data_IF_630647793060
#
_entry.id   IF_630647793060
#
_cell.length_a   1.000
_cell.length_b   1.000
_cell.length_c   1.000
_cell.angle_alpha   90.00
_cell.angle_beta   90.00
_cell.angle_gamma   90.00
#
_symmetry.space_group_name_H-M   'P 1'
#
loop_
_entity.id
_entity.type
_entity.pdbx_description
1 polymer ?
#
# COMPACT_ATOMS: atom_id res chain seq x y z
N UNK A 1 -47.23 -10.38 -16.21
CA UNK A 1 -46.29 -9.47 -16.17
C UNK A 1 -46.41 -8.18 -14.85
N UNK A 2 -45.78 -8.54 -13.47
CA UNK A 2 -46.12 -7.18 -12.72
C UNK A 2 -44.71 -6.42 -12.92
N UNK A 3 -44.75 -4.91 -12.81
CA UNK A 3 -44.29 -3.59 -12.97
C UNK A 3 -42.80 -4.21 -11.74
N UNK A 4 -42.09 -4.10 -11.83
CA UNK A 4 -40.78 -3.69 -10.88
C UNK A 4 -41.05 -2.84 -9.63
N UNK A 5 -40.62 -2.58 -8.18
CA UNK A 5 -41.20 -1.66 -7.44
C UNK A 5 -40.25 -0.17 -7.39
N UNK A 6 -40.65 1.10 -7.15
CA UNK A 6 -39.82 1.82 -6.87
C UNK A 6 -38.93 2.59 -6.09
N UNK A 7 -38.03 3.02 -6.26
CA UNK A 7 -36.49 3.25 -5.73
C UNK A 7 -37.30 4.09 -4.27
N UNK A 8 -37.27 4.23 -2.98
CA UNK A 8 -37.77 5.09 -1.65
C UNK A 8 -37.35 6.81 -2.49
N UNK A 9 -38.22 7.54 -2.02
CA UNK A 9 -38.36 8.74 -2.07
C UNK A 9 -37.38 9.54 -1.26
N UNK A 10 -36.07 10.10 -1.58
CA UNK A 10 -35.35 10.89 -0.61
C UNK A 10 -35.76 11.65 0.46
N UNK A 11 -35.99 12.31 1.62
CA UNK A 11 -36.75 12.46 2.71
C UNK A 11 -35.75 14.11 2.35
N UNK A 12 -36.33 15.06 2.51
CA UNK A 12 -35.99 16.24 2.47
C UNK A 12 -35.50 16.97 3.84
N UNK A 13 -34.33 17.41 4.32
CA UNK A 13 -34.28 17.50 5.43
C UNK A 13 -34.73 19.18 5.23
N UNK A 14 -35.01 19.89 7.27
CA UNK A 14 -35.63 21.03 6.72
C UNK A 14 -34.40 22.14 6.93
N UNK A 15 -34.61 23.14 5.93
CA UNK A 15 -33.50 24.40 6.41
C UNK A 15 -33.62 25.46 7.51
N UNK A 16 -32.46 24.96 7.95
CA UNK A 16 -31.86 26.20 9.15
C UNK A 16 -31.25 27.43 8.58
N UNK A 17 -32.17 28.26 9.07
CA UNK A 17 -31.37 29.61 8.78
C UNK A 17 -30.88 29.99 9.77
N UNK A 18 -29.18 30.20 8.81
CA UNK A 18 -28.22 31.13 9.48
C UNK A 18 -28.49 32.69 9.90
N UNK A 19 -28.42 32.88 10.85
CA UNK A 19 -28.12 34.58 11.17
C UNK A 19 -26.78 34.45 11.20
N UNK A 20 -26.59 35.51 10.71
CA UNK A 20 -24.66 36.23 10.81
C UNK A 20 -23.77 36.13 11.87
N UNK A 21 -22.39 36.01 11.96
CA UNK A 21 -21.61 35.93 12.76
C UNK A 21 -19.93 35.96 11.73
N UNK A 22 -19.22 37.32 11.26
CA UNK A 22 -18.22 37.36 10.43
C UNK A 22 -16.77 36.50 11.60
N UNK A 23 -16.39 35.65 10.79
CA UNK A 23 -15.02 35.11 11.27
C UNK A 23 -13.92 34.62 10.59
N UNK A 24 -13.45 35.27 9.67
CA UNK A 24 -12.54 35.02 8.28
C UNK A 24 -11.80 33.90 9.36
N UNK A 25 -11.30 32.96 8.81
CA UNK A 25 -9.93 32.01 8.43
C UNK A 25 -10.27 30.38 8.42
N UNK A 26 -11.35 30.18 7.05
CA UNK A 26 -11.90 28.56 7.09
C UNK A 26 -12.26 28.29 5.95
N UNK A 27 -11.40 29.61 4.48
CA UNK A 27 -12.00 29.06 3.34
C UNK A 27 -10.80 29.13 2.34
N UNK A 28 -9.89 28.81 2.97
CA UNK A 28 -8.30 28.34 1.89
C UNK A 28 -8.11 26.70 2.34
N UNK A 29 -8.62 25.92 3.40
CA UNK A 29 -8.25 24.45 3.15
C UNK A 29 -9.31 24.06 3.19
N UNK A 30 -10.48 24.55 2.16
CA UNK A 30 -11.49 23.80 1.89
C UNK A 30 -11.04 23.98 0.18
N UNK A 31 -10.41 24.94 -0.46
CA UNK A 31 -10.10 25.44 -1.61
C UNK A 31 -8.77 24.62 -2.32
N UNK A 32 -7.90 24.15 -1.14
CA UNK A 32 -6.97 23.51 -1.30
C UNK A 32 -7.37 21.99 -1.79
N UNK A 33 -8.10 21.35 -1.13
CA UNK A 33 -8.98 19.80 -1.35
C UNK A 33 -9.46 19.62 -2.68
N UNK A 34 -10.43 20.93 -3.05
CA UNK A 34 -10.65 20.84 -4.34
C UNK A 34 -9.90 21.06 -5.59
N UNK A 35 -8.88 21.72 -4.97
CA UNK A 35 -7.56 21.75 -6.06
C UNK A 35 -7.15 19.86 -6.50
N UNK A 36 -7.35 19.25 -5.58
CA UNK A 36 -6.64 18.05 -6.02
C UNK A 36 -7.29 16.87 -6.92
N UNK A 37 -8.91 17.30 -6.80
CA UNK A 37 -9.45 16.67 -7.67
C UNK A 37 -9.55 17.25 -9.34
N UNK A 38 -9.06 18.05 -9.28
CA UNK A 38 -8.79 18.74 -10.82
C UNK A 38 -7.55 17.89 -11.60
N UNK A 39 -7.41 16.23 -11.90
CA UNK A 39 -6.90 15.75 -13.23
C UNK A 39 -8.35 15.95 -13.41
N UNK A 40 -8.79 16.88 -14.64
CA UNK A 40 -9.90 17.24 -15.77
C UNK A 40 -9.59 15.62 -16.31
N UNK A 41 -10.55 15.04 -16.62
CA UNK A 41 -10.54 13.74 -17.49
C UNK A 41 -10.40 14.55 -18.89
N UNK A 42 -9.18 14.26 -19.35
CA UNK A 42 -8.98 14.87 -20.72
C UNK A 42 -9.74 14.41 -21.90
N UNK A 43 -10.14 12.93 -21.70
CA UNK A 43 -11.75 12.20 -22.37
C UNK A 43 -12.90 12.61 -22.05
N UNK A 44 -13.80 13.15 -22.79
CA UNK A 44 -15.05 13.09 -22.46
C UNK A 44 -16.04 11.96 -22.96
N UNK A 45 -15.18 11.26 -24.15
CA UNK A 45 -16.14 9.78 -24.86
C UNK A 45 -16.09 8.83 -24.33
N UNK A 46 -15.62 8.85 -22.83
CA UNK A 46 -15.18 7.01 -22.33
C UNK A 46 -16.84 6.96 -21.66
N UNK A 47 -16.97 5.78 -21.39
CA UNK A 47 -18.37 5.47 -20.89
C UNK A 47 -18.07 3.61 -19.91
N UNK A 48 -18.30 3.76 -18.82
CA UNK A 48 -17.79 2.57 -17.92
C UNK A 48 -18.79 1.28 -18.41
N UNK A 49 -17.82 -0.07 -18.52
CA UNK A 49 -19.04 -1.19 -18.89
C UNK A 49 -18.49 -1.88 -17.74
N UNK A 50 -20.14 -2.14 -17.55
CA UNK A 50 -20.48 -2.98 -16.23
C UNK A 50 -19.81 -4.86 -16.36
N UNK A 51 -19.02 -5.52 -15.65
CA UNK A 51 -18.73 -6.95 -15.91
C UNK A 51 -18.58 -7.58 -14.89
N UNK A 52 -18.47 -8.76 -14.55
CA UNK A 52 -18.58 -9.64 -13.43
C UNK A 52 -17.98 -8.70 -12.00
N UNK A 53 -18.94 -9.05 -11.57
CA UNK A 53 -19.17 -7.85 -10.05
C UNK A 53 -17.83 -8.30 -9.35
N UNK A 54 -16.94 -7.35 -8.40
CA UNK A 54 -15.97 -7.75 -7.22
C UNK A 54 -16.33 -8.87 -6.41
N UNK A 55 -17.57 -8.81 -6.04
CA UNK A 55 -18.24 -10.31 -5.09
C UNK A 55 -17.41 -11.34 -5.70
N UNK A 56 -18.40 -11.87 -6.87
CA UNK A 56 -18.62 -12.72 -7.48
C UNK A 56 -16.59 -13.52 -8.07
N UNK A 57 -15.98 -12.30 -8.22
CA UNK A 57 -14.46 -12.53 -8.83
C UNK A 57 -13.47 -12.99 -7.60
N UNK A 58 -14.30 -12.17 -6.15
CA UNK A 58 -13.64 -12.64 -5.12
C UNK A 58 -14.29 -13.55 -4.30
N UNK A 59 -15.32 -14.25 -4.26
CA UNK A 59 -15.79 -15.44 -4.26
C UNK A 59 -14.86 -16.53 -5.24
N UNK A 60 -14.74 -16.46 -6.43
CA UNK A 60 -14.24 -17.82 -7.36
C UNK A 60 -12.98 -17.94 -6.50
N UNK A 61 -11.99 -16.52 -6.49
CA UNK A 61 -10.63 -17.05 -5.84
C UNK A 61 -10.72 -17.38 -4.23
N UNK A 62 -11.93 -16.85 -3.50
CA UNK A 62 -12.31 -17.53 -2.18
C UNK A 62 -11.79 -16.72 -1.37
N UNK A 63 -10.75 -15.44 -1.39
CA UNK A 63 -10.92 -14.36 -0.89
C UNK A 63 -10.93 -13.02 -0.88
N UNK A 64 -10.94 -12.16 -0.12
CA UNK A 64 -11.42 -10.78 -0.47
C UNK A 64 -9.60 -10.34 -0.89
N UNK A 65 -9.93 -9.22 -1.99
CA UNK A 65 -8.59 -8.68 -2.38
C UNK A 65 -8.39 -7.62 -1.42
N UNK A 66 -6.79 -7.31 -1.00
CA UNK A 66 -6.87 -6.09 0.24
C UNK A 66 -5.67 -5.43 -0.85
N UNK A 67 -4.94 -4.20 -0.22
CA UNK A 67 -4.20 -3.45 -0.62
C UNK A 67 -3.04 -3.41 0.80
N UNK A 68 -1.66 -3.93 1.09
CA UNK A 68 -1.02 -3.61 2.16
C UNK A 68 -0.17 -2.49 1.51
N UNK A 69 0.08 -1.54 2.30
CA UNK A 69 1.02 -0.29 1.47
C UNK A 69 1.93 0.05 2.76
N UNK A 70 3.24 -0.44 2.42
CA UNK A 70 4.35 -0.40 3.13
C UNK A 70 4.73 0.76 2.87
N UNK A 71 5.34 1.63 3.91
CA UNK A 71 6.20 2.73 3.37
C UNK A 71 7.24 2.55 4.77
N UNK A 72 8.60 3.56 4.45
CA UNK A 72 9.65 3.40 5.65
C UNK A 72 10.75 3.92 4.43
N UNK A 73 12.11 4.22 5.22
CA UNK A 73 12.80 4.95 4.93
C UNK A 73 13.83 3.46 3.88
N UNK A 74 14.59 3.84 3.13
CA UNK A 74 15.63 3.39 2.29
C UNK A 74 16.15 2.13 3.24
N UNK A 75 16.50 1.04 3.34
CA UNK A 75 17.00 0.08 4.07
C UNK A 75 16.11 -0.50 5.00
N UNK A 76 14.92 0.10 5.18
CA UNK A 76 14.15 -0.28 6.16
C UNK A 76 13.85 -1.54 6.13
N UNK A 77 13.81 -2.36 5.32
CA UNK A 77 13.30 -3.74 5.12
C UNK A 77 12.39 -4.13 4.33
N UNK A 78 11.27 -3.36 3.68
CA UNK A 78 10.03 -3.14 2.86
C UNK A 78 10.29 -4.52 2.13
N UNK A 79 10.80 -4.36 0.95
CA UNK A 79 11.34 -5.82 -0.20
C UNK A 79 11.61 -6.87 0.54
N UNK A 80 12.31 -6.71 1.24
CA UNK A 80 13.05 -8.41 2.40
C UNK A 80 11.32 -9.09 2.88
N UNK A 81 10.66 -7.80 3.66
CA UNK A 81 9.51 -8.27 4.37
C UNK A 81 8.43 -8.39 3.27
N UNK A 82 8.56 -7.79 2.43
CA UNK A 82 7.31 -8.12 0.81
C UNK A 82 7.91 -9.52 0.53
N UNK A 83 9.15 -9.76 0.28
CA UNK A 83 9.31 -10.86 -0.40
C UNK A 83 8.96 -12.23 0.33
N UNK A 84 9.68 -12.17 1.77
CA UNK A 84 8.78 -12.88 3.02
C UNK A 84 7.13 -13.47 3.20
N UNK A 85 6.57 -12.57 3.14
CA UNK A 85 5.31 -12.17 3.16
C UNK A 85 5.02 -12.86 1.61
N UNK A 86 4.99 -12.76 0.58
CA UNK A 86 4.72 -13.15 -0.73
C UNK A 86 4.54 -14.81 -0.58
N UNK A 87 6.00 -15.46 -0.22
CA UNK A 87 6.24 -16.25 0.13
C UNK A 87 5.72 -17.19 0.62
N UNK A 88 5.30 -16.66 2.03
CA UNK A 88 3.71 -17.43 3.21
C UNK A 88 2.72 -17.63 2.55
N UNK A 89 2.10 -16.42 1.98
CA UNK A 89 0.82 -16.99 1.21
C UNK A 89 0.64 -17.35 0.13
N UNK A 90 1.81 -17.54 -0.54
CA UNK A 90 1.62 -18.15 -1.92
C UNK A 90 1.44 -20.07 -1.85
N UNK A 91 2.61 -19.99 -0.68
CA UNK A 91 3.41 -21.12 -0.33
C UNK A 91 2.10 -21.88 0.64
N UNK A 92 1.05 -21.46 1.52
CA UNK A 92 0.37 -21.55 2.17
C UNK A 92 -0.22 -23.07 1.93
N UNK A 93 -0.72 -23.93 2.25
CA UNK A 93 -1.33 -24.72 2.43
C UNK A 93 -2.08 -25.25 3.27
N UNK A 94 -3.46 -25.44 2.67
CA UNK A 94 -3.94 -26.00 1.42
C UNK A 94 -4.51 -25.64 0.44
N UNK A 95 -4.35 -23.73 0.72
CA UNK A 95 -4.79 -22.64 -0.09
C UNK A 95 -3.84 -22.09 -0.03
N UNK A 96 -3.79 -21.88 -1.62
CA UNK A 96 -2.47 -20.62 -2.30
C UNK A 96 -3.49 -19.35 -2.26
N UNK A 97 -2.84 -18.59 -1.65
CA UNK A 97 -3.66 -16.73 -2.12
C UNK A 97 -2.81 -16.22 -3.25
N UNK A 98 -3.57 -15.68 -3.72
CA UNK A 98 -3.36 -14.81 -4.97
C UNK A 98 -3.03 -13.39 -4.54
N UNK A 99 -1.50 -13.45 -4.87
CA UNK A 99 -0.62 -12.16 -4.28
C UNK A 99 0.17 -11.62 -5.29
N UNK A 100 0.22 -10.23 -5.22
CA UNK A 100 0.79 -9.32 -5.98
C UNK A 100 1.62 -8.75 -5.65
N UNK A 101 3.67 -8.41 -5.63
CA UNK A 101 4.35 -7.67 -5.30
C UNK A 101 4.29 -6.38 -6.09
N UNK A 102 3.89 -4.67 -5.65
CA UNK A 102 4.01 -3.67 -6.39
C UNK A 102 5.74 -3.24 -5.76
N UNK A 103 6.67 -3.54 -6.43
CA UNK A 103 8.19 -3.40 -5.31
C UNK A 103 8.37 -2.04 -6.25
N UNK A 104 8.88 -0.65 -5.57
CA UNK A 104 8.89 0.35 -5.77
C UNK A 104 9.94 0.57 -7.15
N UNK A 105 11.36 -0.17 -6.94
CA UNK A 105 12.58 -0.63 -7.94
C UNK A 105 12.15 -1.28 -8.62
N UNK A 106 11.14 -2.17 -8.83
CA UNK A 106 10.57 -2.65 -10.26
C UNK A 106 10.32 -1.90 -11.15
N UNK A 107 9.30 -1.83 -10.35
CA UNK A 107 8.35 -0.66 -11.41
C UNK A 107 8.84 0.49 -12.00
N UNK A 108 10.39 1.00 -11.41
CA UNK A 108 10.74 1.63 -12.68
C UNK A 108 11.17 1.09 -13.43
N UNK A 109 11.62 -0.16 -14.18
CA UNK A 109 12.10 -0.82 -14.97
C UNK A 109 10.79 -0.42 -16.01
N UNK A 110 9.48 -0.69 -15.69
CA UNK A 110 8.62 -0.51 -16.79
C UNK A 110 7.32 0.51 -16.70
N UNK A 111 6.29 0.48 -15.64
CA UNK A 111 5.38 1.55 -15.66
C UNK A 111 5.70 2.75 -15.15
N UNK A 112 6.84 3.02 -14.32
CA UNK A 112 7.17 4.15 -13.92
C UNK A 112 8.97 4.41 -14.55
N UNK A 113 9.17 3.53 -15.59
CA UNK A 113 10.08 4.00 -16.08
C UNK A 113 10.85 5.51 -16.36
N UNK A 114 9.98 6.95 -16.85
CA UNK A 114 9.93 8.16 -16.80
C UNK A 114 10.24 8.79 -15.99
N UNK A 115 10.08 8.09 -14.67
CA UNK A 115 10.01 9.14 -13.63
C UNK A 115 11.16 8.86 -12.84
N UNK A 116 11.56 10.42 -12.37
CA UNK A 116 12.96 10.61 -11.64
C UNK A 116 12.70 10.63 -10.25
N UNK A 117 13.33 10.86 -9.35
CA UNK A 117 12.91 11.29 -7.53
C UNK A 117 13.01 12.44 -7.20
N UNK A 118 12.47 13.87 -8.05
CA UNK A 118 11.61 14.74 -7.91
C UNK A 118 10.76 14.35 -7.26
N UNK A 119 10.37 15.66 -6.20
CA UNK A 119 8.73 15.71 -5.50
C UNK A 119 7.82 15.30 -6.30
N UNK A 120 7.44 15.50 -7.62
CA UNK A 120 6.38 15.72 -8.74
C UNK A 120 6.64 14.00 -8.98
N UNK A 121 8.02 13.80 -9.42
CA UNK A 121 7.86 12.35 -9.78
C UNK A 121 7.54 11.32 -8.58
N UNK A 122 8.03 11.39 -7.42
CA UNK A 122 7.63 10.27 -6.72
C UNK A 122 6.05 10.67 -6.17
N UNK A 123 5.46 12.03 -6.25
CA UNK A 123 3.91 12.19 -6.20
C UNK A 123 3.11 11.28 -7.31
N UNK A 124 3.87 11.30 -8.41
CA UNK A 124 3.36 10.72 -10.16
C UNK A 124 3.03 8.94 -10.02
N UNK A 125 4.59 8.63 -9.23
CA UNK A 125 4.78 7.25 -9.16
C UNK A 125 3.92 6.09 -7.95
N UNK A 126 3.49 7.34 -7.19
CA UNK A 126 2.55 6.96 -5.67
C UNK A 126 1.13 6.93 -6.66
N UNK A 127 0.84 7.79 -7.30
CA UNK A 127 -0.61 7.88 -8.42
C UNK A 127 -0.35 6.44 -9.09
N UNK A 128 0.65 6.32 -9.92
CA UNK A 128 -0.11 5.32 -11.26
C UNK A 128 0.24 4.00 -9.71
N UNK A 129 1.15 3.38 -9.05
CA UNK A 129 1.05 2.32 -8.35
C UNK A 129 -0.10 2.51 -7.46
N UNK A 130 -0.67 3.24 -6.88
CA UNK A 130 -2.10 3.54 -6.19
C UNK A 130 -3.26 2.95 -6.85
N UNK A 131 -3.04 3.33 -8.42
CA UNK A 131 -4.06 3.19 -9.50
C UNK A 131 -3.93 1.87 -10.09
N UNK A 132 -2.97 0.65 -10.15
CA UNK A 132 -2.85 -0.76 -10.20
C UNK A 132 -3.07 -1.12 -8.93
N UNK A 133 -2.61 -0.76 -8.05
CA UNK A 133 -3.04 -1.76 -6.48
C UNK A 133 -4.27 -2.06 -6.51
N UNK A 134 -5.34 -0.89 -6.78
CA UNK A 134 -6.97 -0.54 -6.69
C UNK A 134 -7.07 -1.49 -7.45
N UNK A 135 -6.75 -1.77 -9.24
CA UNK A 135 -7.28 -2.87 -10.03
C UNK A 135 -7.00 -4.23 -9.47
N UNK A 136 -5.85 -4.55 -8.81
CA UNK A 136 -5.31 -5.54 -8.35
C UNK A 136 -6.23 -5.88 -7.43
N UNK A 137 -6.91 -5.24 -6.11
CA UNK A 137 -7.37 -5.22 -5.11
C UNK A 137 -8.64 -5.73 -5.73
N UNK A 138 -9.21 -5.21 -6.74
CA UNK A 138 -10.68 -5.39 -7.30
C UNK A 138 -10.70 -6.97 -7.60
N UNK A 139 -9.53 -6.95 -8.29
CA UNK A 139 -9.48 -8.66 -9.19
C UNK A 139 -9.74 -9.51 -7.90
N UNK A 140 -9.15 -8.99 -6.70
CA UNK A 140 -9.01 -9.93 -5.67
C UNK A 140 -7.33 -10.28 -5.20
N UNK A 141 -6.93 -9.85 -5.57
CA UNK A 141 -5.42 -10.17 -5.05
C UNK A 141 -5.03 -9.60 -3.75
N UNK A 142 -4.38 -9.92 -2.94
CA UNK A 142 -3.42 -9.45 -1.44
C UNK A 142 -2.42 -8.55 -2.23
N UNK A 143 -2.30 -7.49 -2.92
CA UNK A 143 -1.37 -6.78 -3.30
C UNK A 143 -0.25 -5.77 -2.31
N UNK A 144 0.90 -6.45 -2.33
CA UNK A 144 1.67 -5.40 -1.51
C UNK A 144 2.72 -4.35 -2.40
N UNK A 145 2.68 -3.24 -1.58
CA UNK A 145 2.93 -2.51 -2.19
C UNK A 145 4.56 -1.86 -1.68
N UNK A 146 5.53 -1.72 -2.00
CA UNK A 146 6.81 -1.57 -1.45
C UNK A 146 7.20 -0.34 -1.82
N UNK A 147 6.73 0.68 -0.90
CA UNK A 147 7.29 2.17 -1.64
C UNK A 147 8.15 2.89 -0.26
N UNK A 148 9.39 3.84 -0.31
CA UNK A 148 8.98 5.06 0.09
C UNK A 148 7.80 5.64 0.41
N UNK A 149 7.34 6.11 -0.19
CA UNK A 149 6.19 7.13 0.10
C UNK A 149 6.52 7.85 1.09
N UNK A 150 7.08 9.21 0.84
CA UNK A 150 7.81 10.13 2.21
C UNK A 150 6.62 10.54 2.52
N UNK A 151 5.89 11.21 1.64
CA UNK A 151 4.92 12.51 1.77
C UNK A 151 3.54 11.71 2.35
N UNK A 152 2.98 12.18 3.80
CA UNK A 152 1.78 11.95 3.75
C UNK A 152 0.43 12.20 3.34
N UNK A 153 0.58 12.93 2.39
CA UNK A 153 -0.68 13.95 1.47
C UNK A 153 -0.50 12.28 0.25
N UNK A 154 0.48 11.60 -0.07
CA UNK A 154 0.75 10.60 -0.93
C UNK A 154 0.25 9.24 -0.57
N UNK A 155 0.68 8.75 0.57
CA UNK A 155 -0.31 7.75 1.00
C UNK A 155 -1.91 7.66 1.51
N UNK A 156 -2.19 9.08 1.80
CA UNK A 156 -3.20 9.44 1.77
C UNK A 156 -3.99 9.54 0.85
N UNK A 157 -3.71 9.61 -0.64
CA UNK A 157 -4.52 9.83 -2.00
C UNK A 157 -4.50 8.04 -1.79
N UNK A 158 -3.73 7.40 -1.65
CA UNK A 158 -3.52 6.01 -2.12
C UNK A 158 -4.82 5.31 -1.09
N UNK A 159 -4.75 5.41 0.25
CA UNK A 159 -5.66 5.21 0.46
C UNK A 159 -7.26 5.59 0.35
N UNK A 160 -7.75 6.94 -0.05
CA UNK A 160 -8.34 7.32 -0.28
C UNK A 160 -9.25 6.46 -1.72
N UNK A 161 -8.33 6.48 -2.91
CA UNK A 161 -8.89 5.89 -4.14
C UNK A 161 -9.82 4.64 -3.70
N UNK A 162 -8.42 3.37 -2.38
CA UNK A 162 -9.50 2.62 -2.07
C UNK A 162 -10.19 2.88 -1.14
N UNK A 163 -10.65 3.67 -0.46
CA UNK A 163 -11.90 3.95 0.21
C UNK A 163 -13.29 4.36 -0.61
N UNK A 164 -12.96 5.26 -1.47
CA UNK A 164 -13.80 5.39 -2.45
C UNK A 164 -14.29 4.23 -3.51
N UNK A 165 -13.50 3.72 -3.26
CA UNK A 165 -13.58 2.33 -4.18
C UNK A 165 -14.22 1.37 -3.42
N UNK A 166 -14.39 1.33 -2.06
CA UNK A 166 -14.81 0.14 -1.40
C UNK A 166 -13.85 -1.25 -1.06
N UNK A 167 -12.86 -0.82 -1.07
CA UNK A 167 -11.66 -1.20 -1.43
C UNK A 167 -10.91 -1.28 0.20
N UNK A 168 -10.43 -2.87 0.67
CA UNK A 168 -9.72 -2.53 1.79
C UNK A 168 -8.23 -2.32 1.70
N UNK A 169 -7.98 -1.44 2.25
CA UNK A 169 -6.88 -0.77 2.51
C UNK A 169 -5.74 -0.78 3.86
N UNK A 170 -4.71 -1.26 3.83
CA UNK A 170 -3.56 -0.99 5.18
C UNK A 170 -2.63 -0.55 5.26
N UNK A 171 -2.31 0.32 5.88
CA UNK A 171 -0.85 0.87 5.51
C UNK A 171 -0.17 0.22 6.78
N UNK A 172 1.73 0.00 6.46
CA UNK A 172 2.24 -0.70 6.86
C UNK A 172 3.15 -0.43 6.93
N UNK A 173 3.72 0.54 8.01
CA UNK A 173 5.03 1.32 8.35
C UNK A 173 6.39 0.39 9.22
N UNK A 174 6.76 0.11 8.07
CA UNK A 174 8.63 -0.28 8.71
C UNK A 174 9.33 0.38 8.77
N UNK A 175 9.53 0.62 10.52
CA UNK A 175 10.15 1.64 10.65
C UNK A 175 11.54 1.17 10.99
N UNK A 176 12.32 1.47 11.30
CA UNK A 176 14.11 1.51 11.63
C UNK A 176 14.45 2.65 11.79
N UNK A 177 15.14 3.13 12.53
CA UNK A 177 15.91 4.58 13.41
C UNK A 177 16.91 4.94 11.58
N UNK A 178 17.20 6.38 11.71
CA UNK A 178 18.55 6.43 10.54
C UNK A 178 19.42 5.84 10.78
N UNK A 179 20.04 5.75 11.94
CA UNK A 179 21.41 5.38 12.08
C UNK A 179 21.23 3.68 11.71
N UNK A 180 20.20 3.01 12.01
CA UNK A 180 20.43 1.36 11.59
C UNK A 180 20.40 1.36 10.36
N UNK A 181 19.47 1.96 9.31
CA UNK A 181 19.16 1.71 7.33
C UNK A 181 20.36 2.52 7.38
N UNK A 182 21.44 3.34 7.30
CA UNK A 182 22.55 4.15 7.25
C UNK A 182 23.57 2.85 7.32
N UNK A 183 23.51 2.06 8.17
CA UNK A 183 25.33 1.09 8.77
C UNK A 183 23.98 -0.47 7.57
N UNK A 184 23.03 -0.63 7.56
CA UNK A 184 22.63 -1.81 6.94
C UNK A 184 22.77 -1.33 4.98
N UNK A 185 22.98 -0.10 4.61
CA UNK A 185 22.88 0.60 3.55
C UNK A 185 22.90 -0.67 2.04
N UNK A 186 22.11 -1.38 2.05
CA UNK A 186 22.13 -2.77 1.30
C UNK A 186 22.30 -2.27 -0.47
N UNK A 187 21.85 -1.01 -1.19
CA UNK A 187 21.98 -0.55 -2.15
C UNK A 187 23.68 0.63 -1.94
N UNK A 188 23.98 0.70 -0.93
CA UNK A 188 25.09 1.86 -1.43
C UNK A 188 24.66 3.06 -1.06
N UNK A 189 23.22 3.19 -0.88
CA UNK A 189 22.21 4.97 -1.12
C UNK A 189 22.93 6.11 -0.42
N UNK A 190 22.90 5.50 1.16
CA UNK A 190 23.56 6.74 2.30
C UNK A 190 24.63 6.91 1.45
N UNK A 191 25.56 6.28 1.55
CA UNK A 191 27.57 6.84 0.61
C UNK A 191 27.07 7.17 0.44
N UNK A 192 26.40 7.41 -1.25
CA UNK A 192 26.29 8.07 -2.54
C UNK A 192 25.91 9.43 -1.63
N UNK A 193 24.82 9.50 -1.11
CA UNK A 193 24.38 10.66 -0.48
C UNK A 193 25.01 11.44 0.12
N UNK A 194 26.15 10.98 1.13
CA UNK A 194 27.22 11.47 2.09
C UNK A 194 27.77 12.01 1.03
N UNK A 195 28.52 11.38 -0.29
CA UNK A 195 29.28 12.11 -1.15
C UNK A 195 28.60 12.64 -1.98
N UNK A 196 27.49 13.15 -1.67
CA UNK A 196 27.06 14.66 -2.71
C UNK A 196 26.37 13.75 -3.96
N UNK A 197 26.38 12.58 -4.21
CA UNK A 197 25.88 12.39 -5.34
C UNK A 197 24.35 11.93 -5.96
N UNK A 198 24.20 11.92 -4.62
CA UNK A 198 22.01 11.64 -4.37
C UNK A 198 21.90 12.98 -3.87
N UNK A 199 20.83 13.89 -4.59
CA UNK A 199 20.58 14.92 -4.11
C UNK A 199 19.19 14.41 -3.62
N UNK A 200 18.50 15.39 -2.58
CA UNK A 200 16.79 14.85 -2.12
C UNK A 200 16.74 13.57 -1.73
N UNK A 201 17.60 13.09 -1.39
CA UNK A 201 17.42 11.81 -0.66
C UNK A 201 16.87 11.35 0.97
N UNK A 202 15.29 10.32 0.61
CA UNK A 202 14.64 10.53 1.95
C UNK A 202 15.49 10.38 2.98
N UNK A 203 15.00 10.68 4.39
CA UNK A 203 15.45 10.97 5.39
C UNK A 203 17.40 11.50 5.72
N UNK A 204 17.90 12.31 4.82
CA UNK A 204 18.89 13.04 5.10
C UNK A 204 18.14 14.13 4.49
N UNK A 205 18.95 14.71 3.03
CA UNK A 205 18.04 16.34 2.70
C UNK A 205 16.77 16.16 2.19
N UNK A 206 16.32 14.97 2.21
CA UNK A 206 14.80 15.07 1.84
C UNK A 206 13.99 14.73 3.32
N UNK A 207 12.77 15.08 3.55
CA UNK A 207 11.56 14.52 4.67
C UNK A 207 10.95 13.59 4.63
N UNK A 208 11.05 12.67 5.61
CA UNK A 208 10.31 11.30 5.79
C UNK A 208 8.83 12.04 6.89
N UNK A 209 7.93 11.74 6.72
CA UNK A 209 6.87 12.27 7.08
C UNK A 209 5.86 10.69 7.89
N UNK A 210 6.50 10.45 8.95
CA UNK A 210 6.28 9.24 9.66
C UNK A 210 4.40 8.94 9.81
N UNK A 211 3.78 7.86 9.57
CA UNK A 211 2.43 8.16 10.12
C UNK A 211 2.28 8.07 10.98
N UNK A 212 1.13 8.67 11.42
CA UNK A 212 0.85 8.99 12.83
C UNK A 212 -0.10 7.55 12.91
N UNK A 213 -0.98 7.25 12.23
CA UNK A 213 -1.62 5.68 12.90
C UNK A 213 -2.22 4.63 11.76
N UNK A 214 -0.97 4.17 11.41
CA UNK A 214 -0.84 3.03 10.75
C UNK A 214 -1.35 1.67 11.70
N UNK A 215 -1.87 1.09 9.85
CA UNK A 215 -2.72 -0.22 10.57
C UNK A 215 -2.27 -1.35 11.61
N UNK A 216 0.01 -1.26 11.11
CA UNK A 216 0.93 -2.33 11.53
C UNK A 216 1.61 -1.39 11.66
N UNK A 217 2.41 -1.44 12.41
CA UNK A 217 3.70 -0.56 12.82
C UNK A 217 4.86 -1.51 13.43
N UNK A 218 5.93 -1.90 12.24
CA UNK A 218 6.99 -3.13 12.53
C UNK A 218 8.24 -1.74 12.73
N UNK A 219 8.47 -2.24 13.67
CA UNK A 219 10.22 -1.85 14.33
C UNK A 219 11.30 -2.95 13.72
N UNK A 220 12.21 -2.85 12.87
CA UNK A 220 12.61 -4.15 12.28
C UNK A 220 14.34 -4.08 12.89
N UNK A 221 14.37 -3.39 13.58
CA UNK A 221 15.72 -3.34 14.74
C UNK A 221 15.92 -4.30 15.58
N UNK A 222 14.22 -4.61 15.98
CA UNK A 222 13.80 -5.17 17.09
C UNK A 222 13.09 -6.49 16.67
N UNK A 223 12.66 -6.89 15.57
CA UNK A 223 12.02 -7.99 15.49
C UNK A 223 12.59 -8.69 13.99
N UNK A 224 12.47 -9.80 13.65
CA UNK A 224 12.89 -11.05 12.52
C UNK A 224 12.10 -10.84 11.47
N UNK A 225 12.66 -10.73 10.39
CA UNK A 225 12.09 -10.86 9.38
C UNK A 225 10.67 -11.58 9.19
N UNK A 226 10.49 -12.90 9.73
CA UNK A 226 9.75 -13.81 9.89
C UNK A 226 8.77 -13.49 11.01
N UNK A 227 9.16 -12.68 12.23
CA UNK A 227 8.15 -12.04 13.34
C UNK A 227 7.73 -10.51 12.38
N UNK A 228 8.09 -9.83 11.24
CA UNK A 228 7.42 -9.17 10.91
C UNK A 228 6.59 -9.33 9.89
N UNK A 229 6.19 -10.40 8.78
CA UNK A 229 5.57 -11.03 8.12
C UNK A 229 4.61 -11.89 9.07
N UNK A 230 4.50 -12.54 10.26
CA UNK A 230 3.65 -13.01 11.19
C UNK A 230 2.98 -11.81 11.78
N UNK A 231 3.15 -10.34 11.98
CA UNK A 231 2.77 -9.17 12.48
C UNK A 231 1.87 -9.25 11.22
N UNK A 232 1.74 -8.80 10.20
CA UNK A 232 1.21 -8.51 8.65
C UNK A 232 0.00 -9.63 8.64
N UNK A 233 0.37 -10.89 9.04
CA UNK A 233 -0.63 -12.23 8.34
C UNK A 233 -1.26 -11.94 9.47
N UNK A 234 -1.36 -11.38 11.24
CA UNK A 234 -2.30 -11.65 12.27
C UNK A 234 -2.93 -10.84 11.66
N UNK A 235 -2.74 -9.65 11.18
CA UNK A 235 -3.58 -8.36 11.23
C UNK A 235 -4.36 -8.43 9.66
N UNK A 236 -4.29 -9.37 8.98
CA UNK A 236 -4.64 -9.42 7.98
C UNK A 236 -6.05 -10.38 8.29
N UNK A 237 -5.83 -11.38 8.84
CA UNK A 237 -6.89 -12.11 9.49
C UNK A 237 -8.06 -11.47 10.25
N UNK A 238 -7.49 -10.67 10.96
CA UNK A 238 -8.27 -9.59 12.20
C UNK A 238 -9.23 -8.67 11.20
N UNK A 239 -8.69 -8.78 9.72
CA UNK A 239 -9.64 -7.39 8.64
C UNK A 239 -10.72 -8.49 7.89
N UNK A 240 -10.53 -10.02 8.47
CA UNK A 240 -11.06 -11.15 7.17
C UNK A 240 -10.30 -11.49 6.20
N UNK A 241 -9.39 -11.60 5.78
CA UNK A 241 -8.91 -12.22 5.12
C UNK A 241 -8.30 -13.87 5.55
N UNK A 242 -9.36 -14.31 5.29
CA UNK A 242 -9.61 -15.84 6.31
C UNK A 242 -8.12 -16.18 6.18
N UNK A 243 -7.18 -16.14 6.68
CA UNK A 243 -6.12 -17.05 7.00
C UNK A 243 -6.22 -17.99 8.16
N UNK A 244 -5.65 -19.02 7.79
CA UNK A 244 -5.82 -20.14 8.68
C UNK A 244 -5.16 -20.05 10.19
N UNK A 245 -5.42 -20.08 11.19
CA UNK A 245 -5.15 -19.79 12.29
C UNK A 245 -3.83 -20.71 12.74
N UNK A 246 -3.17 -21.52 11.62
CA UNK A 246 -1.94 -22.00 12.12
C UNK A 246 -1.01 -21.90 10.52
N UNK A 247 -0.75 -20.62 11.05
CA UNK A 247 0.86 -20.43 10.56
C UNK A 247 1.81 -21.62 11.34
N UNK A 248 2.31 -22.60 10.68
CA UNK A 248 3.77 -22.62 11.01
C UNK A 248 4.74 -21.89 10.96
N UNK A 249 5.06 -21.57 12.03
CA UNK A 249 5.92 -20.21 12.34
C UNK A 249 7.18 -20.77 10.89
N UNK A 250 7.74 -19.92 10.16
CA UNK A 250 8.89 -20.29 9.72
C UNK A 250 10.23 -20.85 9.96
N UNK A 251 10.16 -20.79 11.70
CA UNK A 251 11.20 -21.14 12.48
C UNK A 251 10.90 -23.00 12.62
N UNK A 252 9.45 -23.67 11.88
CA UNK A 252 9.43 -25.05 11.98
C UNK A 252 9.65 -25.90 10.82
N UNK A 253 10.77 -25.69 10.13
CA UNK A 253 11.67 -26.13 8.79
C UNK A 253 12.88 -26.59 9.63
N UNK A 254 12.82 -27.76 9.69
CA UNK A 254 14.36 -28.29 10.28
C UNK A 254 15.63 -27.34 8.87
N UNK A 255 16.43 -27.05 9.86
CA UNK A 255 18.08 -26.63 8.99
C UNK A 255 18.24 -27.29 7.16
N UNK A 256 17.67 -26.57 6.64
CA UNK A 256 18.62 -27.27 5.22
C UNK A 256 19.32 -28.26 5.55
N UNK A 257 19.22 -29.79 5.36
CA UNK A 257 20.55 -30.54 5.31
C UNK A 257 21.31 -30.38 4.12
N UNK A 258 22.63 -29.84 4.63
CA UNK A 258 23.39 -29.60 3.63
C UNK A 258 23.87 -30.63 3.20
N UNK A 259 23.91 -30.23 1.36
CA UNK A 259 24.38 -31.60 0.63
C UNK A 259 26.02 -31.69 0.88
N UNK A 260 26.48 -31.98 1.80
CA UNK A 260 27.70 -32.77 2.00
C UNK A 260 27.96 -33.01 0.73
N UNK A 261 28.68 -32.64 -0.43
CA UNK A 261 29.39 -33.27 -1.83
C UNK A 261 30.38 -34.65 -0.63
N UNK A 262 29.81 -35.64 -1.38
CA UNK A 262 30.78 -36.45 -1.15
C UNK A 262 31.14 -37.09 -2.28
N UNK A 263 32.53 -36.11 -3.06
CA UNK A 263 33.29 -36.87 -3.86
C UNK A 263 33.75 -38.15 -4.15
N UNK A 264 33.58 -39.00 -4.94
CA UNK A 264 34.01 -40.20 -5.35
C UNK A 264 34.48 -39.57 -6.99
#
# INVERSE_FOLDING_TARGET
RTPPPRPPRAMAMPRRAARGGCGGLSCCAAALLLAWQAGAQKSTNIKFHEGISREDKWKSIGHKGITLWMTGLSGSGKSTISVALENALVEYQPKSYFVYRLDGDNLRYGLNRDLGFSPGDRKENVRRVSEVAKLFAEAGAIVICGLISPYKSDRQYAREIHYNSSLPFMEVYVDAPLSVVQKRDPKGLYAKAAEGKIKNFTGLDAPYEAPEAPEVHIKTDQVSITEAANIIMRKLDSVGINLPRRFKTLEDEPPAESCDSKGD
#
